data_IF_735585203995
#
_entry.id   IF_735585203995
#
_cell.length_a   1.000
_cell.length_b   1.000
_cell.length_c   1.000
_cell.angle_alpha   90.00
_cell.angle_beta   90.00
_cell.angle_gamma   90.00
#
_symmetry.space_group_name_H-M   'P 1'
#
loop_
_entity.id
_entity.type
_entity.pdbx_description
1 polymer ?
#
# COMPACT_ATOMS: atom_id res chain seq x y z
N UNK A 1 4.94 -14.77 4.22
CA UNK A 1 4.95 -14.23 5.63
C UNK A 1 5.20 -12.57 5.31
N UNK A 2 3.75 -12.22 5.22
CA UNK A 2 4.23 -10.37 5.57
C UNK A 2 5.17 -10.21 6.39
N UNK A 3 6.14 -9.03 5.94
CA UNK A 3 7.39 -8.71 6.98
C UNK A 3 6.60 -7.41 7.70
N UNK A 4 7.09 -7.32 8.87
CA UNK A 4 6.34 -6.98 9.87
C UNK A 4 6.07 -5.64 9.71
N UNK A 5 6.66 -4.86 8.53
CA UNK A 5 6.47 -3.88 8.62
C UNK A 5 5.76 -3.13 7.04
N UNK A 6 5.01 -4.07 6.24
CA UNK A 6 4.89 -4.18 5.16
C UNK A 6 3.20 -4.82 5.07
N UNK A 7 2.44 -4.73 4.58
CA UNK A 7 0.83 -4.25 4.61
C UNK A 7 0.69 -5.48 3.44
N UNK A 8 1.44 -6.02 2.93
CA UNK A 8 1.59 -7.51 2.25
C UNK A 8 2.74 -8.21 1.73
N UNK A 9 2.89 -9.33 1.37
CA UNK A 9 4.14 -9.70 1.29
C UNK A 9 4.96 -8.98 -0.35
N UNK A 10 5.71 -8.48 -0.40
CA UNK A 10 6.36 -7.84 -1.66
C UNK A 10 6.59 -9.05 -2.94
N UNK A 11 6.65 -9.77 -2.75
CA UNK A 11 6.11 -11.25 -3.82
C UNK A 11 5.28 -11.37 -4.73
N UNK A 12 4.51 -10.21 -4.07
CA UNK A 12 3.27 -10.50 -5.10
C UNK A 12 2.80 -9.24 -6.13
N UNK A 13 4.01 -8.65 -6.19
CA UNK A 13 4.34 -7.43 -6.85
C UNK A 13 5.78 -7.93 -7.96
N UNK A 14 5.33 -8.27 -9.27
CA UNK A 14 5.90 -9.19 -10.28
C UNK A 14 7.34 -8.46 -10.39
N UNK A 15 8.11 -9.54 -10.55
CA UNK A 15 9.97 -8.63 -10.79
C UNK A 15 9.95 -8.12 -12.01
N UNK A 16 9.23 -8.34 -13.11
CA UNK A 16 9.28 -7.38 -14.27
C UNK A 16 9.19 -6.17 -13.81
N UNK A 17 7.83 -5.86 -13.37
CA UNK A 17 7.29 -4.17 -13.29
C UNK A 17 8.71 -3.76 -12.06
N UNK A 18 9.17 -4.40 -11.23
CA UNK A 18 10.19 -4.25 -10.31
C UNK A 18 11.77 -3.65 -11.15
N UNK A 19 11.93 -4.74 -12.13
CA UNK A 19 13.05 -4.32 -12.93
C UNK A 19 12.92 -3.33 -14.52
N UNK A 20 11.46 -3.11 -14.51
CA UNK A 20 11.10 -1.91 -15.69
C UNK A 20 11.26 -0.56 -15.01
N UNK A 21 11.20 -0.04 -13.87
CA UNK A 21 11.17 0.70 -13.11
C UNK A 21 11.78 1.86 -13.37
N UNK A 22 11.93 3.23 -13.59
CA UNK A 22 13.41 4.09 -14.13
C UNK A 22 14.74 4.13 -12.73
N UNK A 23 15.74 4.68 -13.21
CA UNK A 23 16.53 4.61 -11.85
C UNK A 23 16.08 5.85 -10.93
N UNK A 24 16.23 4.96 -9.50
CA UNK A 24 15.77 5.52 -8.44
C UNK A 24 14.13 5.49 -7.62
N UNK A 25 13.29 5.05 -8.97
CA UNK A 25 12.09 4.62 -8.46
C UNK A 25 11.99 3.37 -8.06
N UNK A 26 11.21 3.09 -6.92
CA UNK A 26 10.81 1.81 -6.06
C UNK A 26 9.21 1.22 -6.17
N UNK A 27 8.82 0.34 -6.47
CA UNK A 27 7.72 -0.39 -6.12
C UNK A 27 7.21 -1.00 -4.98
N UNK A 28 6.82 -0.98 -3.80
CA UNK A 28 6.93 -1.95 -3.09
C UNK A 28 5.31 -1.94 -2.41
N UNK A 29 5.28 -2.90 -1.34
CA UNK A 29 4.16 -2.44 -0.56
C UNK A 29 3.52 -1.28 0.41
N UNK A 30 2.37 -0.75 0.68
CA UNK A 30 2.81 0.27 2.21
C UNK A 30 3.13 -0.26 3.40
N UNK A 31 3.95 0.49 3.77
CA UNK A 31 4.88 0.28 4.81
C UNK A 31 4.07 1.11 5.99
N UNK A 32 4.01 0.78 7.42
CA UNK A 32 4.13 1.64 8.57
C UNK A 32 4.73 3.26 9.12
N UNK A 33 5.93 3.20 8.40
CA UNK A 33 7.05 4.64 8.01
C UNK A 33 6.29 5.43 7.09
N UNK A 34 5.45 5.09 6.40
CA UNK A 34 4.85 5.57 4.95
C UNK A 34 4.21 7.41 5.01
N UNK A 35 4.03 7.05 6.37
CA UNK A 35 3.85 8.59 6.93
C UNK A 35 4.44 9.54 7.28
N UNK A 36 5.17 9.36 7.30
CA UNK A 36 7.04 9.98 7.25
C UNK A 36 7.30 10.78 6.15
N UNK A 37 7.35 9.39 5.28
CA UNK A 37 7.45 9.55 3.81
C UNK A 37 6.58 10.81 3.21
N UNK A 38 5.67 11.79 3.41
CA UNK A 38 5.03 11.77 2.37
C UNK A 38 3.69 11.24 1.97
N UNK A 39 2.97 10.19 2.19
CA UNK A 39 1.93 9.44 1.53
C UNK A 39 0.57 9.84 1.58
N UNK A 40 0.27 10.56 2.78
CA UNK A 40 -0.91 11.68 2.65
C UNK A 40 -0.86 13.06 1.20
N UNK A 41 0.54 13.44 1.50
CA UNK A 41 0.90 14.88 0.57
C UNK A 41 1.01 13.98 -1.35
N UNK A 42 0.95 12.47 -1.39
CA UNK A 42 0.70 12.09 -2.66
C UNK A 42 -0.92 11.89 -3.05
N UNK A 43 -1.54 11.52 -1.58
CA UNK A 43 -2.95 11.23 -1.86
C UNK A 43 -3.90 12.83 -2.12
N UNK A 44 -2.92 13.85 -1.11
CA UNK A 44 -3.97 15.39 -1.96
C UNK A 44 -3.88 15.76 -3.26
N UNK A 45 -3.11 14.98 -4.00
CA UNK A 45 -3.55 15.65 -5.64
C UNK A 45 -4.50 14.95 -5.64
N UNK A 46 -5.08 13.80 -5.58
CA UNK A 46 -6.26 13.11 -6.03
C UNK A 46 -7.73 13.86 -5.15
N UNK A 47 -7.60 13.93 -3.78
CA UNK A 47 -8.76 14.23 -3.38
C UNK A 47 -8.43 14.99 -2.21
N UNK A 48 -9.21 16.00 -1.68
CA UNK A 48 -9.47 16.17 -0.30
C UNK A 48 -9.19 15.69 1.08
N UNK A 49 -7.75 15.52 1.90
CA UNK A 49 -7.32 14.55 2.80
C UNK A 49 -7.35 15.59 4.19
N UNK A 50 -7.67 15.70 4.75
CA UNK A 50 -7.70 15.70 5.97
C UNK A 50 -5.83 16.02 7.07
N UNK A 51 -5.88 15.98 7.83
CA UNK A 51 -4.77 15.79 8.28
C UNK A 51 -4.93 14.64 9.68
N UNK A 52 -4.15 13.51 9.13
CA UNK A 52 -4.77 12.39 10.30
C UNK A 52 -3.66 12.44 10.66
N UNK A 53 -3.05 12.09 12.40
CA UNK A 53 -1.99 12.05 13.00
C UNK A 53 -1.39 10.85 12.46
N UNK A 54 -0.30 9.99 12.96
CA UNK A 54 0.36 9.01 12.51
C UNK A 54 0.13 8.41 13.54
N UNK A 55 -0.95 8.24 14.79
CA UNK A 55 -1.56 7.23 15.47
C UNK A 55 -2.85 6.61 14.70
N UNK A 56 -3.32 7.63 13.88
CA UNK A 56 -4.50 7.31 13.09
C UNK A 56 -4.42 6.38 11.85
N UNK A 57 -3.30 6.70 11.13
CA UNK A 57 -2.84 6.43 10.28
C UNK A 57 -2.29 4.68 10.89
N UNK A 58 -1.82 4.57 11.80
CA UNK A 58 -0.75 3.49 12.29
C UNK A 58 -2.33 2.48 12.34
N UNK A 59 -3.17 3.02 13.41
CA UNK A 59 -4.58 2.22 13.45
C UNK A 59 -4.98 1.48 12.52
N UNK A 60 -5.79 3.02 11.17
CA UNK A 60 -5.77 2.30 9.92
C UNK A 60 -5.45 1.06 8.98
N UNK A 61 -3.68 0.82 8.86
CA UNK A 61 -3.02 0.15 9.01
C UNK A 61 -2.89 -1.14 9.25
N UNK A 62 -3.51 -1.25 10.62
CA UNK A 62 -3.52 -2.39 11.31
C UNK A 62 -4.82 -2.82 11.01
N UNK A 63 -6.05 -2.37 10.75
CA UNK A 63 -6.87 -2.96 10.67
C UNK A 63 -7.36 -3.38 8.89
N UNK A 64 -6.50 -2.80 8.09
CA UNK A 64 -6.06 -3.45 6.98
C UNK A 64 -5.42 -4.41 6.93
N UNK A 65 -4.15 -4.47 7.84
CA UNK A 65 -3.45 -5.67 8.04
C UNK A 65 -3.86 -6.92 8.09
N UNK A 66 -5.02 -6.70 9.36
CA UNK A 66 -5.96 -7.74 9.59
C UNK A 66 -7.03 -8.47 8.71
N UNK A 67 -7.59 -7.26 7.85
CA UNK A 67 -8.24 -7.78 7.00
C UNK A 67 -7.47 -8.52 5.95
N UNK A 68 -7.61 -10.12 5.96
CA UNK A 68 -6.84 -10.92 5.34
C UNK A 68 -7.31 -10.95 3.55
N UNK A 69 -6.29 -10.62 2.94
CA UNK A 69 -6.04 -10.68 1.06
C UNK A 69 -7.46 -10.14 0.91
N UNK A 70 -7.62 -8.77 1.78
CA UNK A 70 -8.60 -7.65 1.17
C UNK A 70 -7.90 -6.97 0.59
N UNK A 71 -7.28 -5.94 1.47
CA UNK A 71 -6.25 -5.12 1.02
C UNK A 71 -4.64 -4.98 0.26
N UNK A 72 -4.61 -4.59 -0.93
CA UNK A 72 -2.88 -4.50 -1.41
C UNK A 72 -3.21 -3.05 -2.03
N UNK A 73 -2.49 -2.10 -0.84
CA UNK A 73 -1.79 -0.65 -1.15
C UNK A 73 -0.49 -0.98 -1.42
N UNK A 74 -0.58 -0.42 -2.67
CA UNK A 74 1.10 -0.46 -3.13
C UNK A 74 1.15 1.08 -3.27
N UNK A 75 2.80 1.49 -3.40
CA UNK A 75 3.07 2.74 -3.17
C UNK A 75 4.25 2.66 -4.58
N UNK A 76 4.74 4.10 -4.82
CA UNK A 76 5.95 4.35 -5.44
C UNK A 76 6.39 5.39 -4.95
N UNK A 77 7.87 4.67 -4.81
CA UNK A 77 8.66 5.53 -3.63
C UNK A 77 9.76 6.36 -4.87
N UNK A 78 10.33 7.51 -4.17
CA UNK A 78 11.27 8.52 -5.28
C UNK A 78 12.49 9.46 -4.19
N UNK A 79 13.54 9.02 -3.97
CA UNK A 79 14.11 9.63 -3.42
C UNK A 79 13.98 9.87 -1.89
N UNK A 80 13.14 8.33 -0.98
CA UNK A 80 12.73 8.48 0.23
C UNK A 80 11.35 9.07 0.37
N UNK A 81 10.89 9.74 -0.76
CA UNK A 81 9.22 10.26 -0.74
C UNK A 81 8.51 9.31 -1.26
N UNK A 82 7.03 9.76 -0.74
CA UNK A 82 6.02 8.61 -1.97
C UNK A 82 5.57 9.59 -3.03
N UNK A 83 5.90 8.85 -4.17
CA UNK A 83 5.65 10.10 -5.32
C UNK A 83 4.39 9.22 -6.14
N UNK A 84 3.75 8.42 -5.71
CA UNK A 84 3.03 7.35 -6.43
C UNK A 84 1.46 6.50 -5.57
N UNK A 85 0.14 6.60 -5.48
CA UNK A 85 0.14 5.38 -4.60
C UNK A 85 -1.05 5.20 -5.24
N UNK A 86 -1.51 3.69 -5.11
CA UNK A 86 -2.59 2.68 -5.63
C UNK A 86 -3.53 1.80 -4.49
N UNK A 87 -4.57 1.50 -4.46
CA UNK A 87 -4.71 0.61 -3.78
C UNK A 87 -5.85 -0.73 -4.81
N UNK A 88 -5.91 -1.76 -4.71
CA UNK A 88 -6.70 -2.64 -4.95
C UNK A 88 -7.19 -3.38 -3.74
N UNK A 89 -8.64 -3.47 -3.60
CA UNK A 89 -9.29 -4.62 -3.20
C UNK A 89 -10.55 -5.23 -3.18
N UNK A 90 -9.54 -6.07 -2.76
CA UNK A 90 -10.42 -7.42 -3.31
C UNK A 90 -11.45 -8.08 -2.10
N UNK A 91 -12.86 -7.61 -2.83
CA UNK A 91 -14.10 -8.11 -2.88
C UNK A 91 -14.36 -9.40 -2.27
N UNK A 92 -14.59 -10.01 -1.38
CA UNK A 92 -15.41 -11.63 -1.50
C UNK A 92 -16.51 -11.75 -1.78
N UNK A 93 -17.45 -11.98 -3.10
CA UNK A 93 -18.71 -12.21 -2.89
C UNK A 93 -19.33 -13.71 -2.87
N UNK A 94 -20.22 -13.51 -2.03
CA UNK A 94 -20.68 -14.86 -1.86
C UNK A 94 -21.48 -15.57 -2.37
N UNK A 95 -21.77 -15.38 -3.52
CA UNK A 95 -22.74 -15.99 -4.58
C UNK A 95 -22.05 -17.08 -5.44
N UNK A 96 -21.04 -17.08 -5.35
CA UNK A 96 -19.84 -18.04 -5.77
C UNK A 96 -18.95 -19.02 -5.13
N UNK A 97 -19.21 -20.14 -5.62
CA UNK A 97 -18.58 -21.29 -4.83
C UNK A 97 -17.55 -21.75 -5.34
N UNK A 98 -16.30 -20.17 -5.40
CA UNK A 98 -15.15 -20.71 -5.97
C UNK A 98 -14.16 -20.77 -4.74
N UNK A 99 -13.18 -22.68 -4.67
CA UNK A 99 -12.49 -22.59 -3.79
C UNK A 99 -10.94 -22.00 -4.20
N UNK A 100 -10.61 -20.91 -3.13
CA UNK A 100 -9.14 -20.18 -3.60
C UNK A 100 -8.41 -21.61 -2.85
#
# INVERSE_FOLDING_TARGET
>A
MADSQSLFSASLISESIRGDMPDGFTIRPLSRSDYTKGFYDCLRVLTWVGEPTESEFLHRFDEMAAARDTYFFTVVEYQDRIVGTGCLVAERKLYDHCPL
#
